data_IF_778071348556
#
_entry.id   IF_778071348556
#
_cell.length_a   1.000
_cell.length_b   1.000
_cell.length_c   1.000
_cell.angle_alpha   90.00
_cell.angle_beta   90.00
_cell.angle_gamma   90.00
#
_symmetry.space_group_name_H-M   'P 1'
#
loop_
_entity.id
_entity.type
_entity.pdbx_description
1 polymer ?
#
# COMPACT_ATOMS: atom_id res chain seq x y z
N UNK A 1 90.39 -31.05 -27.09
CA UNK A 1 90.88 -29.82 -26.62
C UNK A 1 88.96 -29.67 -26.76
N UNK A 2 88.42 -29.57 -25.27
CA UNK A 2 86.71 -29.22 -25.21
C UNK A 2 86.68 -27.70 -25.19
N UNK A 3 85.46 -27.53 -25.85
CA UNK A 3 84.68 -26.40 -25.30
C UNK A 3 83.73 -26.35 -24.94
N UNK A 4 83.37 -26.02 -23.64
CA UNK A 4 81.79 -26.40 -22.80
C UNK A 4 81.37 -24.93 -22.87
N UNK A 5 80.34 -24.93 -23.51
CA UNK A 5 78.89 -24.45 -23.51
C UNK A 5 77.97 -24.30 -22.27
N UNK A 6 78.16 -23.09 -21.54
CA UNK A 6 77.07 -22.98 -20.22
C UNK A 6 76.16 -21.72 -21.07
N UNK A 7 75.11 -22.39 -21.40
CA UNK A 7 73.87 -22.27 -21.00
C UNK A 7 72.83 -21.97 -20.01
N UNK A 8 72.68 -20.91 -19.09
CA UNK A 8 71.54 -20.28 -17.99
C UNK A 8 70.35 -20.36 -18.56
N UNK A 9 69.76 -20.88 -18.55
CA UNK A 9 68.19 -21.17 -18.11
C UNK A 9 67.48 -20.46 -17.17
N UNK A 10 67.11 -18.78 -17.46
CA UNK A 10 66.78 -18.16 -17.21
C UNK A 10 64.85 -18.71 -16.88
N UNK A 11 64.37 -19.09 -15.75
CA UNK A 11 63.38 -19.42 -15.00
C UNK A 11 62.70 -18.05 -14.67
N UNK A 12 61.31 -17.59 -15.43
CA UNK A 12 60.70 -16.54 -15.19
C UNK A 12 59.38 -17.23 -14.30
N UNK A 13 59.50 -16.44 -13.57
CA UNK A 13 58.09 -16.66 -12.70
C UNK A 13 57.32 -15.97 -12.48
N UNK A 14 55.86 -16.23 -13.36
CA UNK A 14 55.15 -15.21 -13.75
C UNK A 14 54.13 -15.42 -11.95
N UNK A 15 54.15 -14.78 -11.50
CA UNK A 15 52.80 -14.50 -10.60
C UNK A 15 51.73 -13.82 -10.88
N UNK A 16 50.25 -14.96 -11.05
CA UNK A 16 49.41 -14.48 -11.29
C UNK A 16 49.08 -13.82 -10.00
N UNK A 17 48.97 -13.04 -10.17
CA UNK A 17 47.68 -12.30 -9.03
C UNK A 17 46.53 -12.58 -9.21
N UNK A 18 45.65 -13.47 -8.79
CA UNK A 18 44.14 -13.49 -8.84
C UNK A 18 43.84 -13.03 -7.96
N UNK A 19 43.46 -11.71 -8.64
CA UNK A 19 41.80 -10.89 -8.06
C UNK A 19 40.51 -11.24 -7.29
N UNK A 20 40.78 -12.06 -6.30
CA UNK A 20 39.83 -12.56 -6.23
C UNK A 20 38.52 -11.74 -5.70
N UNK A 21 37.67 -11.52 -6.61
CA UNK A 21 36.56 -10.27 -6.02
C UNK A 21 35.60 -10.81 -5.54
N UNK A 22 35.80 -10.69 -3.88
CA UNK A 22 34.62 -11.39 -2.98
C UNK A 22 33.19 -10.55 -4.29
N UNK A 23 32.51 -11.23 -4.37
CA UNK A 23 31.17 -11.25 -4.07
C UNK A 23 30.66 -11.22 -3.18
N UNK A 24 30.22 -9.98 -2.08
CA UNK A 24 29.34 -10.08 -0.96
C UNK A 24 28.10 -10.71 -1.23
N UNK A 25 27.66 -11.10 -1.47
CA UNK A 25 26.25 -12.20 -1.60
C UNK A 25 25.32 -10.47 -0.87
N UNK A 26 24.34 -10.17 -2.22
CA UNK A 26 23.38 -9.28 -1.84
C UNK A 26 22.82 -9.66 -1.07
N UNK A 27 22.73 -9.05 0.28
CA UNK A 27 21.51 -9.20 1.37
C UNK A 27 20.42 -9.62 0.72
N UNK A 28 19.35 -10.95 0.97
CA UNK A 28 18.50 -10.76 0.95
C UNK A 28 17.12 -10.00 0.97
N UNK A 29 16.23 -9.46 0.52
CA UNK A 29 15.18 -8.67 0.74
C UNK A 29 14.54 -9.36 2.26
N UNK A 30 14.40 -8.37 3.47
CA UNK A 30 13.82 -8.59 4.54
C UNK A 30 12.17 -7.80 4.45
N UNK A 31 11.46 -9.12 5.13
CA UNK A 31 10.04 -8.52 5.23
C UNK A 31 9.71 -9.02 6.43
N UNK A 32 8.79 -8.26 7.45
CA UNK A 32 8.94 -8.15 8.39
C UNK A 32 7.02 -7.66 8.94
N UNK A 33 6.26 -8.87 9.80
CA UNK A 33 4.73 -8.14 10.20
C UNK A 33 4.76 -8.19 11.69
N UNK A 34 4.60 -6.60 11.86
CA UNK A 34 3.71 -6.44 13.17
C UNK A 34 2.31 -6.40 13.24
N UNK A 35 1.72 -6.71 14.41
CA UNK A 35 0.44 -6.54 14.87
C UNK A 35 0.41 -5.81 15.65
N UNK A 36 -0.25 -4.86 15.83
CA UNK A 36 -0.95 -3.37 17.09
C UNK A 36 -2.04 -3.96 17.26
N UNK A 37 -2.20 -3.71 18.64
CA UNK A 37 -3.79 -3.98 19.15
C UNK A 37 -4.21 -5.94 19.01
N UNK A 38 -3.23 -6.65 19.09
CA UNK A 38 -3.45 -7.41 19.01
C UNK A 38 -4.47 -8.44 19.53
N UNK A 39 -5.72 -9.25 19.44
CA UNK A 39 -6.78 -9.51 20.03
C UNK A 39 -7.88 -8.83 20.26
N UNK A 40 -7.50 -7.47 19.79
CA UNK A 40 -8.91 -6.27 19.95
C UNK A 40 -9.46 -6.10 18.31
N UNK A 41 -10.48 -5.88 18.56
CA UNK A 41 -11.21 -5.68 16.96
C UNK A 41 -10.98 -4.96 16.05
N UNK A 42 -9.64 -3.64 16.42
CA UNK A 42 -8.93 -2.91 15.94
C UNK A 42 -7.71 -3.08 15.67
N UNK A 43 -7.22 -4.31 15.76
CA UNK A 43 -6.07 -5.08 15.41
C UNK A 43 -5.35 -4.31 14.18
N UNK A 44 -4.26 -3.71 13.88
CA UNK A 44 -3.43 -3.39 13.07
C UNK A 44 -2.47 -3.62 12.19
N UNK A 45 -2.78 -4.40 11.17
CA UNK A 45 -1.78 -5.37 10.53
C UNK A 45 -0.60 -4.62 9.80
N UNK A 46 0.88 -4.38 10.47
CA UNK A 46 1.93 -3.64 9.41
C UNK A 46 2.84 -4.27 9.00
N UNK A 47 3.12 -4.24 7.53
CA UNK A 47 3.86 -5.18 6.91
C UNK A 47 5.50 -4.20 6.68
N UNK A 48 6.61 -4.47 6.50
CA UNK A 48 8.04 -3.70 6.30
C UNK A 48 8.20 -4.81 5.56
N UNK A 49 8.56 -4.02 3.87
CA UNK A 49 9.51 -4.81 3.13
C UNK A 49 11.26 -4.23 3.22
N UNK A 50 11.73 -4.46 3.14
CA UNK A 50 13.14 -3.76 2.75
C UNK A 50 13.56 -4.91 1.53
N UNK A 51 13.85 -3.93 0.60
CA UNK A 51 15.16 -4.40 -0.67
C UNK A 51 16.60 -4.29 -0.28
N UNK A 52 16.93 -5.78 -1.32
CA UNK A 52 18.45 -6.06 -1.12
C UNK A 52 19.50 -4.74 -1.14
N UNK A 53 19.18 -3.39 -2.01
CA UNK A 53 19.52 -2.51 -1.93
C UNK A 53 19.31 -0.94 -0.91
N UNK A 54 19.62 -0.23 -0.38
CA UNK A 54 19.18 0.65 0.39
C UNK A 54 18.31 1.71 -0.83
N UNK A 55 17.40 2.13 -0.54
CA UNK A 55 16.65 3.09 -1.26
C UNK A 55 15.29 3.67 -0.11
N UNK A 56 14.45 4.76 -0.77
CA UNK A 56 13.75 5.52 -0.24
C UNK A 56 12.53 4.34 0.11
N UNK A 57 11.36 5.40 1.13
CA UNK A 57 10.75 3.90 1.88
C UNK A 57 9.28 5.08 1.59
N UNK A 58 8.30 3.96 1.12
CA UNK A 58 7.22 4.50 0.81
C UNK A 58 6.17 3.62 1.43
N UNK A 59 5.57 4.41 2.47
CA UNK A 59 4.08 4.32 3.06
C UNK A 59 2.57 4.39 2.11
N UNK A 60 2.06 2.57 2.18
CA UNK A 60 0.97 2.55 1.28
C UNK A 60 0.18 2.53 2.30
N UNK A 61 -0.94 3.18 2.70
CA UNK A 61 -1.95 3.38 3.32
C UNK A 61 -3.49 2.73 3.11
N UNK A 62 -4.11 1.80 3.02
CA UNK A 62 -5.66 1.43 2.53
C UNK A 62 -6.32 1.33 3.75
N UNK A 63 -7.62 1.46 3.24
CA UNK A 63 -9.50 1.05 4.24
C UNK A 63 -8.88 1.71 5.64
N UNK A 64 -8.69 3.11 5.35
CA UNK A 64 -8.76 4.53 6.48
C UNK A 64 -10.44 4.50 6.58
N UNK A 65 -10.95 4.37 5.03
CA UNK A 65 -12.63 4.18 5.10
C UNK A 65 -13.55 3.51 4.82
N UNK A 66 -13.94 2.17 5.53
CA UNK A 66 -14.35 0.74 5.69
C UNK A 66 -15.47 0.69 4.14
N UNK A 67 -15.63 1.61 3.52
CA UNK A 67 -16.87 1.72 2.53
C UNK A 67 -16.18 1.95 0.80
N UNK A 68 -14.92 1.74 0.95
CA UNK A 68 -13.74 1.94 0.47
C UNK A 68 -12.97 1.00 -0.07
N UNK A 69 -13.53 -0.43 -0.46
CA UNK A 69 -12.84 -1.31 -0.67
C UNK A 69 -11.80 -1.65 -1.65
N UNK A 70 -11.71 -0.88 -2.64
CA UNK A 70 -10.75 -0.86 -3.67
C UNK A 70 -8.74 -0.40 -2.86
N UNK A 71 -9.60 0.79 -2.36
CA UNK A 71 -8.00 1.27 -1.58
C UNK A 71 -7.32 0.48 -0.38
N UNK A 72 -8.13 -0.84 0.12
CA UNK A 72 -7.45 -1.54 0.69
C UNK A 72 -6.86 -2.93 0.29
N UNK A 73 -8.06 -3.39 -0.79
CA UNK A 73 -7.43 -4.52 -1.70
C UNK A 73 -6.28 -4.16 -2.29
N UNK A 74 -6.28 -2.90 -3.23
CA UNK A 74 -5.27 -2.46 -3.81
C UNK A 74 -3.38 -2.68 -2.61
N UNK A 75 -3.85 -2.46 -1.74
CA UNK A 75 -2.82 -2.38 -0.61
C UNK A 75 -2.34 -3.58 0.11
N UNK A 76 -3.19 -4.47 0.15
CA UNK A 76 -3.20 -6.00 0.27
C UNK A 76 -2.25 -6.81 -0.63
N UNK A 77 -1.86 -6.42 -2.10
CA UNK A 77 -1.07 -6.96 -3.03
C UNK A 77 0.19 -6.42 -2.57
N UNK A 78 0.30 -5.40 -1.91
CA UNK A 78 2.09 -4.84 -1.61
C UNK A 78 2.45 -5.25 -0.57
N UNK A 79 1.72 -6.13 0.15
CA UNK A 79 2.48 -6.68 1.47
C UNK A 79 3.35 -7.45 1.22
N UNK A 80 2.76 -8.31 0.43
CA UNK A 80 3.57 -9.46 0.18
C UNK A 80 4.88 -9.43 -0.73
N UNK A 81 5.22 -7.72 -1.46
CA UNK A 81 6.32 -7.58 -2.56
C UNK A 81 7.71 -8.04 -1.75
N UNK A 82 8.74 -8.34 -2.35
CA UNK A 82 9.50 -8.61 -2.64
C UNK A 82 10.87 -7.58 -3.34
N UNK A 83 11.60 -7.10 -2.88
CA UNK A 83 12.15 -5.76 -3.36
C UNK A 83 13.76 -6.23 -3.47
N UNK A 84 14.02 -5.15 -4.44
CA UNK A 84 15.43 -5.20 -5.21
C UNK A 84 16.16 -4.12 -4.73
N UNK A 85 15.31 -2.83 -4.24
CA UNK A 85 16.07 -1.60 -4.05
C UNK A 85 14.79 -0.98 -3.27
N UNK A 86 15.45 -0.05 -2.02
CA UNK A 86 14.20 0.79 -1.24
C UNK A 86 13.18 0.16 -0.40
N UNK A 87 12.33 0.56 -0.09
CA UNK A 87 11.70 -0.23 1.26
C UNK A 87 9.98 0.45 0.90
N UNK A 88 9.14 -0.43 1.60
CA UNK A 88 7.38 -0.40 1.36
C UNK A 88 7.44 -0.60 2.75
N UNK A 89 6.49 0.33 3.60
CA UNK A 89 5.82 0.36 4.77
C UNK A 89 4.37 0.20 4.07
N UNK A 90 3.52 -1.31 4.67
CA UNK A 90 2.10 -1.32 4.11
C UNK A 90 1.12 -1.71 5.42
N UNK A 91 -0.11 -0.33 5.17
CA UNK A 91 -0.91 -0.96 5.92
C UNK A 91 -2.18 -1.24 5.46
N UNK A 92 -2.73 -2.30 4.93
CA UNK A 92 -3.37 -2.85 3.80
C UNK A 92 -4.81 -2.52 4.88
N UNK A 93 -5.38 -2.50 6.32
CA UNK A 93 -6.61 -2.11 6.47
C UNK A 93 -6.75 -1.50 7.71
N UNK A 94 -6.23 -0.51 7.32
CA UNK A 94 -6.32 0.84 8.64
C UNK A 94 -7.46 1.01 9.76
N UNK A 95 -8.31 0.99 9.41
CA UNK A 95 -9.99 0.63 10.13
C UNK A 95 -10.66 -0.75 10.18
N UNK A 96 -10.33 -1.55 10.34
CA UNK A 96 -10.72 -2.62 10.34
C UNK A 96 -12.28 -3.18 10.27
N UNK A 97 -12.78 -2.63 12.19
CA UNK A 97 -14.31 -2.47 12.54
C UNK A 97 -14.67 -1.60 11.32
N UNK A 98 -14.58 -0.70 10.55
CA UNK A 98 -15.35 -0.13 9.50
C UNK A 98 -15.33 -1.00 8.23
N UNK A 99 -14.09 -1.57 8.14
CA UNK A 99 -14.36 -2.14 6.81
C UNK A 99 -15.27 -3.37 6.80
N UNK A 100 -15.30 -4.17 8.06
CA UNK A 100 -16.10 -5.24 8.57
C UNK A 100 -17.70 -4.97 8.23
N UNK A 101 -17.77 -3.66 8.98
CA UNK A 101 -19.32 -2.82 8.56
C UNK A 101 -19.66 -2.26 6.97
N UNK A 102 -18.72 -2.06 6.51
CA UNK A 102 -19.00 -1.37 5.22
C UNK A 102 -19.22 -0.20 5.13
N UNK A 103 -19.13 0.67 6.21
CA UNK A 103 -19.47 2.05 6.61
C UNK A 103 -18.22 2.91 6.36
N UNK A 104 -18.15 3.95 5.89
CA UNK A 104 -16.74 5.15 6.05
C UNK A 104 -16.23 5.31 7.32
N UNK A 105 -16.80 5.35 9.26
CA UNK A 105 -16.32 5.48 9.98
C UNK A 105 -17.61 4.50 10.93
N UNK A 106 -16.88 4.54 11.77
CA UNK A 106 -17.86 3.91 13.13
C UNK A 106 -18.01 5.24 14.27
N UNK A 107 -16.89 5.45 14.95
CA UNK A 107 -17.25 7.00 16.01
C UNK A 107 -17.02 8.06 15.40
N UNK A 108 -16.13 7.89 14.69
CA UNK A 108 -15.78 9.59 14.22
C UNK A 108 -14.59 9.34 12.86
N UNK A 109 -14.63 9.98 11.79
CA UNK A 109 -13.78 9.78 10.21
C UNK A 109 -12.39 9.51 10.49
N UNK A 110 -11.45 8.85 10.38
CA UNK A 110 -10.25 8.64 11.08
C UNK A 110 -9.26 9.20 10.51
N UNK A 111 -9.93 9.74 8.45
CA UNK A 111 -9.04 10.47 7.80
C UNK A 111 -9.73 11.87 8.43
N UNK A 112 -10.17 12.07 9.72
CA UNK A 112 -10.66 14.00 10.14
C UNK A 112 -9.76 14.05 11.60
N UNK A 113 -8.44 12.63 12.41
CA UNK A 113 -8.50 12.58 13.51
C UNK A 113 -6.85 12.67 13.55
N UNK A 114 -6.10 13.09 12.28
CA UNK A 114 -4.45 13.05 12.46
C UNK A 114 -4.42 14.59 13.21
N UNK A 115 -5.13 15.42 13.09
CA UNK A 115 -4.93 16.75 14.32
C UNK A 115 -4.92 16.04 15.80
N UNK A 116 -4.43 17.83 16.47
CA UNK A 116 -5.13 17.26 18.22
C UNK A 116 -6.34 16.78 18.24
N UNK A 117 -6.37 15.95 18.76
CA UNK A 117 -7.93 15.30 19.28
C UNK A 117 -8.28 15.06 20.69
N UNK A 118 -8.81 15.64 21.46
CA UNK A 118 -9.24 15.43 22.61
C UNK A 118 -10.12 14.36 23.09
N UNK A 119 -10.83 13.17 21.70
CA UNK A 119 -11.37 12.05 21.87
C UNK A 119 -10.51 11.52 22.08
N UNK A 120 -10.70 10.18 23.00
CA UNK A 120 -9.75 9.55 23.29
C UNK A 120 -10.62 7.68 22.94
N UNK A 121 -10.42 7.42 21.60
CA UNK A 121 -11.26 6.14 20.70
C UNK A 121 -10.21 4.89 20.75
N UNK A 122 -10.97 3.95 19.46
CA UNK A 122 -9.93 3.37 18.65
C UNK A 122 -9.38 3.55 17.68
N UNK A 123 -10.20 4.85 16.62
CA UNK A 123 -10.25 5.15 15.42
C UNK A 123 -8.35 6.38 16.40
N UNK A 124 -8.45 7.18 17.25
CA UNK A 124 -7.32 7.62 17.86
C UNK A 124 -5.74 7.21 18.16
N UNK A 125 -6.01 5.93 18.58
CA UNK A 125 -5.40 4.68 18.94
C UNK A 125 -4.20 4.92 18.00
N UNK A 126 -5.28 4.27 16.77
CA UNK A 126 -4.74 3.94 15.45
C UNK A 126 -4.23 4.83 14.46
N UNK A 127 -4.70 5.72 14.85
CA UNK A 127 -3.95 7.30 13.97
C UNK A 127 -2.80 7.17 14.74
N UNK A 128 -2.56 7.77 16.06
CA UNK A 128 -1.21 7.70 16.55
C UNK A 128 -0.20 6.42 16.22
N UNK A 129 -0.43 5.27 16.22
CA UNK A 129 0.66 4.61 15.03
C UNK A 129 0.99 4.51 13.60
N UNK A 130 -0.31 5.40 13.35
CA UNK A 130 -0.59 5.59 11.70
C UNK A 130 0.71 6.89 11.40
N UNK A 131 0.28 8.05 12.28
CA UNK A 131 1.45 9.39 12.60
C UNK A 131 2.63 9.05 12.68
N UNK A 132 3.09 7.76 13.18
CA UNK A 132 4.60 7.35 13.84
C UNK A 132 5.13 6.82 12.22
N UNK A 133 4.16 5.86 11.65
CA UNK A 133 4.64 5.29 9.96
C UNK A 133 4.89 6.36 8.90
N UNK A 134 4.16 7.40 9.24
CA UNK A 134 3.80 8.41 8.32
C UNK A 134 5.06 8.96 8.56
N UNK A 135 5.84 9.47 9.53
CA UNK A 135 7.49 10.30 8.98
C UNK A 135 8.39 9.46 9.55
N UNK A 136 8.04 7.88 9.68
CA UNK A 136 9.35 7.12 9.25
C UNK A 136 9.28 6.92 7.96
N UNK A 137 8.45 7.48 6.56
CA UNK A 137 8.70 7.57 5.25
C UNK A 137 9.38 8.40 4.79
N UNK A 138 9.63 8.16 3.56
CA UNK A 138 9.99 9.20 2.47
C UNK A 138 8.78 9.89 1.90
N UNK A 139 7.58 8.95 1.66
CA UNK A 139 6.36 9.96 1.00
C UNK A 139 5.59 9.00 1.51
N UNK A 140 3.99 9.26 1.05
CA UNK A 140 2.97 8.38 1.83
C UNK A 140 1.76 8.60 0.59
N UNK A 141 1.17 7.22 0.07
CA UNK A 141 0.60 7.15 -0.03
C UNK A 141 -1.23 6.75 0.89
N UNK A 142 -2.12 7.25 0.39
CA UNK A 142 -3.71 7.38 0.96
C UNK A 142 -4.47 7.08 0.22
N UNK A 143 -4.89 5.54 0.48
CA UNK A 143 -5.59 4.91 -0.85
C UNK A 143 -7.35 5.13 -0.78
N UNK A 144 -7.80 5.90 -1.56
CA UNK A 144 -9.52 6.15 -1.83
C UNK A 144 -10.31 5.68 -2.61
N UNK A 145 -11.41 6.08 -2.42
CA UNK A 145 -12.41 6.11 -3.73
C UNK A 145 -13.33 7.10 -3.44
N UNK A 146 -13.52 8.05 -4.82
CA UNK A 146 -13.90 9.53 -5.07
C UNK A 146 -15.28 9.11 -5.60
N UNK A 147 -16.09 9.93 -5.34
CA UNK A 147 -17.43 10.64 -5.99
C UNK A 147 -17.54 10.68 -7.47
N UNK A 148 -18.04 10.47 -7.98
CA UNK A 148 -17.76 11.42 -9.61
C UNK A 148 -16.24 11.16 -10.20
N UNK A 149 -16.09 11.84 -11.19
CA UNK A 149 -14.81 12.25 -11.42
C UNK A 149 -14.30 13.48 -11.45
N UNK A 150 -13.28 13.40 -11.06
CA UNK A 150 -12.29 15.01 -10.87
C UNK A 150 -11.95 15.81 -12.07
N UNK A 151 -12.80 17.00 -12.66
CA UNK A 151 -12.36 17.68 -13.66
C UNK A 151 -11.91 19.08 -12.62
N UNK A 152 -11.00 19.59 -13.72
CA UNK A 152 -10.75 21.37 -13.36
C UNK A 152 -11.34 22.30 -13.64
N UNK A 153 -12.32 22.14 -14.85
CA UNK A 153 -13.51 22.37 -15.52
C UNK A 153 -14.69 21.91 -15.26
N UNK A 154 -15.83 22.45 -15.26
CA UNK A 154 -17.36 21.91 -15.05
C UNK A 154 -18.04 21.23 -16.37
N UNK A 155 -17.97 19.70 -16.10
CA UNK A 155 -18.24 19.25 -17.75
C UNK A 155 -19.59 18.48 -17.77
N UNK A 156 -20.29 18.05 -15.98
CA UNK A 156 -21.48 17.65 -15.85
C UNK A 156 -21.84 17.68 -14.04
N UNK A 157 -22.65 17.29 -13.48
CA UNK A 157 -22.92 16.79 -12.28
C UNK A 157 -21.97 15.74 -11.65
N UNK A 158 -21.81 15.05 -12.52
CA UNK A 158 -20.22 13.53 -12.21
C UNK A 158 -18.70 14.16 -12.04
N UNK A 159 -18.95 14.91 -13.11
CA UNK A 159 -17.27 15.34 -13.92
C UNK A 159 -17.35 16.83 -13.55
N UNK A 160 -16.81 17.16 -12.62
CA UNK A 160 -16.39 18.62 -12.59
C UNK A 160 -15.26 18.93 -10.98
N UNK A 161 -14.95 20.05 -10.50
CA UNK A 161 -14.31 20.43 -9.67
C UNK A 161 -14.47 20.46 -7.85
N UNK A 162 -15.85 19.66 -8.01
CA UNK A 162 -16.66 18.99 -6.52
C UNK A 162 -15.93 17.74 -6.52
N UNK A 163 -15.73 16.74 -7.40
CA UNK A 163 -15.57 15.96 -7.20
C UNK A 163 -14.09 14.79 -7.04
N UNK A 164 -14.12 13.93 -7.02
CA UNK A 164 -12.49 13.37 -6.43
C UNK A 164 -12.18 12.24 -6.86
N UNK A 165 -13.16 11.39 -7.79
CA UNK A 165 -12.27 10.13 -8.56
C UNK A 165 -11.69 10.65 -9.78
N UNK A 166 -10.63 9.22 -10.13
CA UNK A 166 -9.54 8.99 -10.98
C UNK A 166 -8.66 10.76 -10.34
N UNK A 167 -8.12 10.73 -9.31
CA UNK A 167 -7.64 12.28 -9.47
C UNK A 167 -6.48 11.56 -8.43
N UNK A 168 -5.23 12.37 -8.38
CA UNK A 168 -4.41 12.24 -7.72
C UNK A 168 -4.47 13.76 -6.52
N UNK A 169 -4.40 13.41 -5.14
CA UNK A 169 -4.93 14.83 -4.87
C UNK A 169 -3.50 15.16 -3.70
N UNK A 170 -3.26 16.45 -3.73
CA UNK A 170 -1.88 16.81 -2.58
C UNK A 170 -2.48 18.16 -1.79
N UNK A 171 -1.80 18.30 -0.62
CA UNK A 171 -2.01 19.37 0.25
C UNK A 171 -2.20 20.76 -0.37
N UNK A 172 -0.78 20.38 -1.16
CA UNK A 172 0.04 21.96 -1.55
C UNK A 172 0.81 21.15 -3.06
N UNK A 173 0.93 22.22 -3.97
CA UNK A 173 1.73 22.01 -4.94
C UNK A 173 3.13 21.83 -5.08
N UNK A 174 3.72 22.57 -4.01
CA UNK A 174 4.90 22.42 -3.33
C UNK A 174 5.34 22.19 -1.89
N UNK A 175 6.43 21.62 -1.62
CA UNK A 175 6.80 20.98 -0.22
C UNK A 175 8.32 21.51 0.04
N UNK A 176 8.32 22.59 1.04
CA UNK A 176 9.97 22.67 1.52
C UNK A 176 10.66 22.13 2.90
N UNK A 177 11.63 21.04 2.20
CA UNK A 177 12.06 20.22 2.98
C UNK A 177 13.40 20.64 3.14
N UNK A 178 14.04 21.18 4.14
CA UNK A 178 15.49 21.17 4.56
C UNK A 178 16.45 22.04 3.66
N UNK A 179 15.55 23.15 2.97
CA UNK A 179 15.94 24.37 2.33
C UNK A 179 15.83 23.85 0.62
N UNK A 180 15.30 22.58 0.35
CA UNK A 180 14.98 22.33 -0.25
C UNK A 180 13.39 22.36 -1.17
N UNK A 181 12.93 22.74 -2.26
CA UNK A 181 11.81 22.70 -2.86
C UNK A 181 11.75 21.44 -3.68
N UNK A 182 10.25 20.32 -3.37
CA UNK A 182 9.61 19.27 -3.69
C UNK A 182 8.45 19.81 -4.47
N UNK A 183 8.53 19.23 -6.07
CA UNK A 183 7.62 19.39 -6.72
C UNK A 183 6.50 18.94 -6.81
N UNK A 184 5.77 18.72 -6.03
CA UNK A 184 4.42 17.75 -5.58
C UNK A 184 3.74 17.61 -6.86
N UNK A 185 3.30 18.60 -7.39
CA UNK A 185 2.18 18.81 -8.64
C UNK A 185 3.40 17.77 -10.25
N UNK A 186 4.48 18.34 -10.22
CA UNK A 186 5.25 17.42 -11.01
C UNK A 186 5.50 16.38 -11.06
N UNK A 187 5.42 15.49 -9.75
CA UNK A 187 5.69 14.31 -9.13
C UNK A 187 4.65 13.55 -9.47
N UNK A 188 3.13 13.94 -9.01
CA UNK A 188 2.46 13.54 -9.12
C UNK A 188 1.82 13.31 -10.65
N UNK A 189 2.44 13.94 -12.02
CA UNK A 189 2.45 13.95 -13.26
C UNK A 189 2.69 13.27 -13.66
N UNK A 190 3.91 12.91 -13.38
CA UNK A 190 4.86 11.94 -13.71
C UNK A 190 3.94 10.66 -13.86
N UNK A 191 3.59 9.90 -12.71
CA UNK A 191 2.57 9.42 -12.56
C UNK A 191 1.41 9.09 -13.16
N UNK A 192 0.63 10.35 -13.07
CA UNK A 192 -0.69 10.66 -14.24
C UNK A 192 -0.26 9.66 -15.67
N UNK A 193 0.52 10.28 -15.64
CA UNK A 193 1.07 10.00 -17.70
C UNK A 193 1.52 9.07 -17.75
N UNK A 194 1.94 7.62 -16.79
CA UNK A 194 2.02 6.47 -16.77
C UNK A 194 0.88 5.55 -16.51
N UNK A 195 0.22 6.06 -15.24
CA UNK A 195 -1.33 5.52 -15.62
C UNK A 195 -2.01 5.75 -16.46
N UNK A 196 -2.51 6.77 -16.93
CA UNK A 196 -2.83 7.09 -18.14
C UNK A 196 -2.94 6.49 -19.80
N UNK A 197 -1.41 5.90 -19.32
CA UNK A 197 -0.90 4.99 -20.92
C UNK A 197 -1.97 3.66 -20.61
N UNK A 198 -2.24 2.93 -19.70
CA UNK A 198 -2.97 1.95 -19.01
C UNK A 198 -4.29 1.68 -19.38
N UNK A 199 -4.87 2.91 -19.26
CA UNK A 199 -6.34 3.60 -18.93
C UNK A 199 -6.74 3.81 -20.63
N UNK A 200 -7.52 2.68 -21.20
CA UNK A 200 -8.18 2.79 -23.00
C UNK A 200 -9.01 3.63 -22.62
N UNK A 201 -10.04 3.83 -21.42
CA UNK A 201 -11.04 4.99 -22.07
C UNK A 201 -10.36 6.37 -21.06
N UNK A 202 -10.52 7.17 -22.15
CA UNK A 202 -9.80 8.41 -21.53
C UNK A 202 -10.89 9.63 -20.55
N UNK A 203 -11.81 9.01 -20.83
CA UNK A 203 -13.11 9.55 -19.62
C UNK A 203 -12.42 9.17 -18.25
N UNK A 204 -12.10 8.56 -17.79
CA UNK A 204 -11.24 7.57 -16.68
C UNK A 204 -9.53 7.80 -16.45
N UNK A 205 -9.25 8.98 -17.25
CA UNK A 205 -8.11 9.36 -17.01
C UNK A 205 -7.77 9.93 -15.43
N UNK A 206 -6.63 9.64 -14.98
CA UNK A 206 -6.61 10.45 -13.63
C UNK A 206 -5.90 11.88 -14.01
N UNK A 207 -6.36 12.93 -13.01
CA UNK A 207 -5.65 14.00 -13.09
C UNK A 207 -5.28 14.64 -11.40
N UNK A 208 -4.52 15.76 -11.53
CA UNK A 208 -3.77 15.91 -10.53
C UNK A 208 -4.84 17.02 -9.80
N UNK A 209 -5.22 17.01 -8.53
CA UNK A 209 -6.09 17.75 -7.64
C UNK A 209 -5.03 18.52 -6.52
N UNK A 210 -5.07 19.95 -6.90
CA UNK A 210 -4.29 20.41 -5.81
C UNK A 210 -5.52 21.28 -4.64
N UNK A 211 -5.59 21.02 -3.50
CA UNK A 211 -6.54 21.26 -2.68
C UNK A 211 -5.87 22.67 -1.90
N UNK A 212 -4.66 22.86 -1.50
CA UNK A 212 -3.70 24.20 -1.32
C UNK A 212 -4.60 24.40 0.28
N UNK A 213 -4.95 23.06 0.95
CA UNK A 213 -4.99 22.63 2.15
C UNK A 213 -5.28 23.90 3.06
N UNK A 214 -3.68 24.69 3.18
CA UNK A 214 -3.53 25.24 4.23
C UNK A 214 -3.66 27.07 3.88
N UNK A 215 -4.54 26.96 2.16
CA UNK A 215 -4.43 28.52 2.06
C UNK A 215 -5.64 28.90 2.50
N UNK A 216 -5.50 30.31 3.39
CA UNK A 216 -6.76 30.83 3.43
C UNK A 216 -7.80 30.91 2.71
N UNK A 217 -7.69 30.85 1.65
CA UNK A 217 -9.46 30.55 0.72
C UNK A 217 -9.56 29.46 0.08
N UNK A 218 -9.06 28.09 0.91
CA UNK A 218 -9.28 27.00 0.71
C UNK A 218 -10.51 26.44 1.03
N UNK A 219 -11.35 26.18 -0.26
CA UNK A 219 -12.60 24.98 0.25
C UNK A 219 -12.81 23.86 0.87
N UNK A 220 -11.04 23.01 1.46
CA UNK A 220 -10.96 22.08 1.63
C UNK A 220 -10.24 21.94 2.98
N UNK A 221 -10.91 22.70 3.97
CA UNK A 221 -10.24 23.00 5.62
C UNK A 221 -10.60 22.35 6.26
N UNK A 222 -11.47 21.15 5.94
CA UNK A 222 -11.85 19.68 6.58
C UNK A 222 -10.23 18.93 6.61
N UNK A 223 -9.80 19.19 5.07
CA UNK A 223 -8.46 18.08 5.32
C UNK A 223 -7.33 18.44 6.12
N UNK A 224 -7.62 19.89 6.88
CA UNK A 224 -6.61 20.38 7.91
C UNK A 224 -6.17 19.34 8.85
N UNK A 225 -7.21 17.94 8.67
CA UNK A 225 -7.39 16.94 10.07
C UNK A 225 -7.25 16.10 9.13
N UNK A 226 -6.54 15.81 8.22
CA UNK A 226 -6.25 14.33 7.21
C UNK A 226 -4.79 14.15 7.28
N UNK A 227 -4.71 12.36 7.11
CA UNK A 227 -3.47 11.82 7.20
C UNK A 227 -2.51 12.29 6.11
N UNK A 228 -2.73 13.16 5.15
CA UNK A 228 -1.79 13.36 4.04
C UNK A 228 -1.71 15.13 3.93
N UNK A 229 -2.38 15.82 4.75
CA UNK A 229 -2.08 16.86 5.47
C UNK A 229 -0.69 17.02 6.64
N UNK A 230 -1.15 15.80 7.42
CA UNK A 230 -0.11 15.87 8.69
C UNK A 230 0.92 15.42 8.25
N UNK A 231 0.89 14.66 7.35
CA UNK A 231 2.58 13.92 6.39
C UNK A 231 3.30 15.23 5.87
N UNK A 232 2.02 16.18 5.22
CA UNK A 232 2.66 17.29 4.38
C UNK A 232 3.08 18.61 5.09
N UNK A 233 2.33 18.63 6.46
CA UNK A 233 2.34 19.89 7.75
C UNK A 233 3.80 19.31 8.35
N UNK A 234 3.36 18.12 9.35
CA UNK A 234 4.22 17.74 10.50
C UNK A 234 5.23 16.89 10.25
N UNK A 235 4.88 15.81 9.47
CA UNK A 235 6.53 14.91 8.93
C UNK A 235 7.27 15.45 7.61
N UNK A 236 7.01 16.69 7.30
CA UNK A 236 7.27 17.32 5.75
C UNK A 236 7.99 16.57 4.79
N UNK A 237 6.85 15.49 4.26
CA UNK A 237 6.83 14.71 3.37
C UNK A 237 6.31 14.91 2.23
N UNK A 238 6.54 14.48 0.93
CA UNK A 238 5.17 14.08 0.16
C UNK A 238 4.50 13.11 0.19
N UNK A 239 3.06 13.68 0.05
CA UNK A 239 1.86 12.52 0.27
C UNK A 239 0.67 13.23 -0.74
N UNK A 240 -0.06 11.95 -0.93
CA UNK A 240 -0.74 11.96 -2.02
C UNK A 240 -1.90 11.17 -1.79
N UNK A 241 -2.91 11.69 -1.92
CA UNK A 241 -4.54 10.91 -1.60
C UNK A 241 -4.69 10.57 -3.22
N UNK A 242 -4.46 8.78 -3.54
CA UNK A 242 -4.97 8.53 -4.59
C UNK A 242 -6.69 8.14 -4.69
N UNK A 243 -7.40 8.97 -5.27
CA UNK A 243 -9.12 8.51 -5.63
C UNK A 243 -9.25 7.64 -6.91
N UNK A 244 -9.69 6.37 -6.52
CA UNK A 244 -10.34 5.84 -7.41
C UNK A 244 -12.20 6.13 -7.62
N UNK A 245 -12.61 6.30 -8.48
CA UNK A 245 -14.14 6.62 -9.12
C UNK A 245 -14.93 5.72 -8.51
N UNK A 246 -15.79 5.78 -7.56
CA UNK A 246 -16.29 4.79 -6.40
C UNK A 246 -17.30 3.94 -7.26
N UNK A 247 -17.76 4.12 -8.47
CA UNK A 247 -18.80 3.61 -9.06
C UNK A 247 -18.38 2.81 -10.15
N UNK A 248 -16.93 2.98 -10.46
CA UNK A 248 -16.50 1.46 -11.31
C UNK A 248 -15.80 0.19 -10.52
N UNK A 249 -16.39 -0.55 -11.36
CA UNK A 249 -15.62 -1.91 -10.79
C UNK A 249 -14.71 -2.49 -9.66
N UNK A 250 -15.02 -3.25 -9.02
CA UNK A 250 -14.60 -3.26 -8.12
C UNK A 250 -12.70 -3.95 -8.31
N UNK A 251 -12.66 -4.65 -9.43
CA UNK A 251 -11.41 -5.17 -10.26
C UNK A 251 -10.63 -4.31 -10.69
N UNK A 252 -11.42 -3.20 -11.75
CA UNK A 252 -10.95 -2.09 -12.41
C UNK A 252 -10.15 -0.80 -11.04
N UNK A 253 -11.05 -0.40 -10.03
CA UNK A 253 -10.38 0.63 -9.07
C UNK A 253 -9.40 -0.33 -8.21
N UNK A 254 -9.24 -1.31 -8.01
CA UNK A 254 -7.81 -1.94 -7.43
C UNK A 254 -6.85 -1.93 -8.25
N UNK A 255 -6.96 -2.04 -10.15
CA UNK A 255 -6.28 -2.36 -10.54
C UNK A 255 -5.69 -0.67 -11.25
N UNK A 256 -6.19 0.44 -11.04
CA UNK A 256 -6.16 1.44 -10.86
C UNK A 256 -5.05 2.06 -9.93
N UNK A 257 -5.80 1.78 -8.96
CA UNK A 257 -4.51 2.05 -7.75
C UNK A 257 -2.94 1.01 -7.60
N UNK A 258 -3.18 -0.39 -8.22
CA UNK A 258 -2.19 -0.60 -8.10
C UNK A 258 -0.93 0.37 -9.21
N UNK A 259 -1.63 0.46 -10.61
CA UNK A 259 -0.62 1.46 -11.20
C UNK A 259 -0.40 2.36 -10.87
N UNK A 260 -1.11 3.08 -9.86
CA UNK A 260 -0.72 4.25 -9.48
C UNK A 260 0.62 4.06 -8.29
N UNK A 261 0.36 3.18 -7.46
CA UNK A 261 1.39 2.65 -6.49
C UNK A 261 2.78 2.62 -7.21
N UNK A 262 2.59 1.71 -8.46
CA UNK A 262 3.80 1.49 -9.04
C UNK A 262 4.17 2.46 -10.26
N UNK A 263 3.36 3.45 -9.80
CA UNK A 263 3.76 4.85 -10.43
C UNK A 263 4.63 5.69 -9.75
N UNK A 264 4.38 5.62 -8.45
CA UNK A 264 4.94 6.33 -7.46
C UNK A 264 6.17 5.45 -6.86
N UNK A 265 6.53 4.23 -6.91
CA UNK A 265 7.43 3.27 -6.44
C UNK A 265 8.28 3.63 -7.38
N UNK A 266 8.46 3.56 -8.69
CA UNK A 266 9.47 4.34 -10.23
C UNK A 266 9.60 5.56 -10.06
N UNK A 267 9.08 6.05 -9.24
CA UNK A 267 9.69 7.75 -9.01
C UNK A 267 10.49 8.02 -8.14
N UNK A 268 10.26 7.12 -7.31
CA UNK A 268 10.94 7.20 -5.63
C UNK A 268 12.37 5.91 -5.61
N UNK A 269 12.34 5.31 -7.16
CA UNK A 269 13.42 4.64 -7.50
C UNK A 269 13.53 3.12 -6.79
N UNK A 270 12.57 2.88 -6.34
CA UNK A 270 11.73 1.22 -5.72
C UNK A 270 11.65 0.62 -6.66
N UNK A 271 12.47 -0.80 -6.44
CA UNK A 271 12.76 -1.76 -7.15
C UNK A 271 12.27 -2.97 -7.01
N UNK A 272 11.16 -3.58 -7.36
CA UNK A 272 10.57 -5.10 -7.14
C UNK A 272 12.08 -5.91 -7.60
N UNK A 273 11.68 -7.16 -7.11
CA UNK A 273 12.30 -8.23 -7.58
C UNK A 273 11.78 -9.17 -8.29
N UNK A 274 10.25 -8.69 -8.19
CA UNK A 274 10.28 -9.35 -9.73
C UNK A 274 8.96 -7.98 -10.02
N UNK A 275 8.67 -7.90 -10.85
CA UNK A 275 7.80 -6.66 -11.72
C UNK A 275 6.65 -7.64 -11.92
N UNK A 276 5.44 -6.51 -11.51
CA UNK A 276 4.51 -6.86 -10.84
C UNK A 276 3.69 -7.74 -10.16
N UNK A 277 2.25 -7.42 -10.16
CA UNK A 277 1.21 -7.41 -8.79
C UNK A 277 0.62 -9.24 -9.47
N UNK A 278 1.29 -10.27 -8.53
CA UNK A 278 0.98 -11.76 -8.52
C UNK A 278 -1.14 -11.78 -8.33
N UNK A 279 -1.71 -11.66 -9.38
CA UNK A 279 -2.84 -11.57 -9.97
C UNK A 279 -3.68 -13.04 -9.77
N UNK A 280 -2.87 -13.86 -9.50
CA UNK A 280 -3.71 -15.48 -9.29
C UNK A 280 -4.90 -15.23 -8.90
N UNK A 281 -5.86 -15.71 -9.06
CA UNK A 281 -7.06 -16.16 -8.32
C UNK A 281 -6.85 -16.63 -7.29
N UNK A 282 -7.53 -16.16 -6.16
CA UNK A 282 -7.51 -16.78 -4.80
C UNK A 282 -8.54 -18.12 -4.81
N UNK A 283 -7.42 -19.15 -4.40
CA UNK A 283 -8.03 -20.63 -4.25
C UNK A 283 -7.96 -20.76 -3.11
N UNK A 284 -8.82 -21.44 -2.74
CA UNK A 284 -9.02 -21.94 -0.86
C UNK A 284 -8.33 -23.23 -0.98
N UNK A 285 -7.96 -24.19 -0.49
CA UNK A 285 -7.05 -24.86 -0.17
C UNK A 285 -8.18 -26.14 1.16
N UNK A 286 -8.39 -25.12 2.59
CA UNK A 286 -9.21 -25.57 3.64
C UNK A 286 -9.56 -24.73 4.26
N UNK A 287 -10.05 -24.47 5.03
CA UNK A 287 -10.98 -24.23 6.38
C UNK A 287 -10.79 -24.91 7.52
N UNK A 288 -10.72 -24.47 8.76
CA UNK A 288 -10.26 -24.96 9.93
C UNK A 288 -11.93 -24.20 10.48
N UNK A 289 -12.86 -25.46 10.50
CA UNK A 289 -13.51 -25.13 11.64
C UNK A 289 -14.55 -25.71 12.78
N UNK A 290 -15.55 -25.04 13.59
CA UNK A 290 -15.80 -25.69 14.95
C UNK A 290 -17.51 -25.67 14.46
N UNK A 291 -18.33 -26.46 15.18
CA UNK A 291 -19.57 -26.03 15.31
C UNK A 291 -19.50 -26.61 17.05
N UNK A 292 -20.37 -25.52 17.63
CA UNK A 292 -20.91 -25.72 18.60
C UNK A 292 -19.62 -25.87 19.45
N UNK A 293 -18.50 -25.45 19.29
CA UNK A 293 -17.40 -25.37 20.25
C UNK A 293 -16.98 -26.91 20.06
N UNK A 294 -17.12 -27.89 19.31
CA UNK A 294 -16.91 -29.17 19.30
C UNK A 294 -15.14 -29.16 19.14
N UNK A 295 -14.35 -29.72 18.72
CA UNK A 295 -12.84 -30.02 18.26
C UNK A 295 -13.42 -29.43 16.97
N UNK A 296 -12.12 -29.00 16.38
CA UNK A 296 -12.42 -27.89 15.30
C UNK A 296 -11.74 -28.97 14.26
N UNK A 297 -12.35 -29.02 13.18
CA UNK A 297 -12.31 -29.97 11.88
C UNK A 297 -11.57 -29.45 10.31
N UNK A 298 -11.29 -29.87 9.43
CA UNK A 298 -10.55 -29.60 8.49
C UNK A 298 -11.59 -29.83 7.19
N UNK A 299 -12.29 -28.83 6.50
CA UNK A 299 -13.16 -28.39 5.48
C UNK A 299 -12.81 -28.35 4.49
N UNK A 300 -11.94 -29.61 3.22
CA UNK A 300 -11.61 -28.98 2.16
C UNK A 300 -12.72 -28.33 1.46
N UNK A 301 -11.66 -27.59 0.16
CA UNK A 301 -12.80 -27.27 -0.70
C UNK A 301 -13.93 -28.24 -1.84
N UNK A 302 -15.33 -27.87 -1.79
CA UNK A 302 -15.92 -28.70 -1.74
C UNK A 302 -16.66 -29.80 -0.80
N UNK A 303 -15.85 -29.96 0.11
CA UNK A 303 -16.44 -30.88 0.92
C UNK A 303 -17.55 -30.26 1.56
N UNK A 304 -18.59 -31.07 2.41
CA UNK A 304 -19.96 -30.74 2.97
C UNK A 304 -19.37 -31.11 4.39
N UNK A 305 -19.77 -29.86 4.86
CA UNK A 305 -19.81 -30.12 6.64
C UNK A 305 -21.44 -30.07 6.91
N UNK A 306 -22.16 -31.25 7.55
CA UNK A 306 -23.55 -31.36 8.14
C UNK A 306 -23.75 -30.40 9.06
N UNK A 307 -24.76 -29.27 9.06
CA UNK A 307 -24.97 -28.66 10.34
C UNK A 307 -26.54 -28.45 10.55
N UNK A 308 -26.49 -27.93 11.33
CA UNK A 308 -28.33 -28.41 11.58
C UNK A 308 -29.16 -26.32 12.26
N UNK A 309 -30.35 -26.37 11.72
CA UNK A 309 -30.72 -24.97 12.41
C UNK A 309 -30.24 -25.15 13.88
N UNK A 310 -29.84 -23.44 14.12
CA UNK A 310 -29.41 -23.33 15.56
C UNK A 310 -27.96 -23.49 16.00
N UNK A 311 -27.48 -24.89 14.78
CA UNK A 311 -25.65 -24.23 15.49
C UNK A 311 -25.24 -23.45 15.45
N UNK A 312 -24.04 -23.16 15.56
CA UNK A 312 -23.10 -22.34 15.96
C UNK A 312 -21.84 -22.81 15.13
N UNK A 313 -21.38 -21.45 14.10
CA UNK A 313 -20.36 -22.09 13.31
C UNK A 313 -19.02 -21.05 13.77
N UNK A 314 -17.63 -21.44 13.95
CA UNK A 314 -16.69 -20.63 14.55
C UNK A 314 -15.56 -21.16 13.10
N UNK A 315 -15.56 -20.50 12.42
CA UNK A 315 -14.41 -20.30 11.74
C UNK A 315 -12.58 -20.14 12.38
N UNK A 316 -11.86 -20.88 12.40
CA UNK A 316 -10.76 -20.19 12.98
C UNK A 316 -9.22 -20.23 12.08
N UNK A 317 -9.70 -21.09 11.12
CA UNK A 317 -8.66 -20.63 9.77
C UNK A 317 -9.13 -20.73 8.52
N UNK A 318 -8.74 -20.42 7.45
CA UNK A 318 -8.55 -20.28 6.07
C UNK A 318 -7.07 -20.57 5.55
N UNK A 319 -6.90 -21.55 4.67
CA UNK A 319 -5.59 -21.71 3.88
C UNK A 319 -5.84 -21.69 2.72
N UNK A 320 -5.01 -20.71 1.67
CA UNK A 320 -5.38 -20.41 0.34
C UNK A 320 -3.89 -20.08 0.23
N UNK A 321 -3.85 -20.40 -1.06
CA UNK A 321 -3.02 -19.44 -2.16
C UNK A 321 -2.32 -18.24 -1.89
N UNK A 322 -3.37 -17.42 -1.17
CA UNK A 322 -2.92 -16.29 -0.14
C UNK A 322 -2.61 -16.45 1.35
N UNK A 323 -2.11 -15.49 1.85
CA UNK A 323 -1.90 -15.81 3.39
C UNK A 323 -2.74 -14.22 3.98
N UNK A 324 -3.03 -13.61 3.51
CA UNK A 324 -3.96 -13.08 3.89
C UNK A 324 -5.32 -12.09 3.10
N UNK A 325 -6.18 -11.13 3.34
CA UNK A 325 -7.20 -11.11 2.54
C UNK A 325 -8.08 -11.78 2.51
N UNK A 326 -8.42 -12.72 3.23
CA UNK A 326 -9.42 -14.03 3.34
C UNK A 326 -10.41 -13.83 4.44
N UNK A 327 -11.70 -13.85 4.04
CA UNK A 327 -13.24 -13.47 4.99
C UNK A 327 -13.97 -14.90 4.27
N UNK A 328 -14.49 -14.93 5.34
CA UNK A 328 -15.42 -15.76 4.90
C UNK A 328 -17.70 -15.49 4.96
N UNK A 329 -17.87 -15.66 3.97
CA UNK A 329 -19.60 -15.15 3.86
C UNK A 329 -20.11 -16.64 4.00
N UNK A 330 -20.81 -16.01 4.63
CA UNK A 330 -22.17 -17.51 5.32
C UNK A 330 -22.94 -17.33 4.39
N UNK A 331 -23.82 -18.00 3.21
CA UNK A 331 -24.80 -17.55 2.79
C UNK A 331 -26.17 -18.53 2.85
N UNK A 332 -27.35 -17.93 2.93
CA UNK A 332 -28.46 -18.51 2.86
C UNK A 332 -28.47 -19.48 4.39
N UNK A 333 -28.11 -19.06 5.91
CA UNK A 333 -28.49 -19.12 7.01
C UNK A 333 -29.57 -17.51 7.49
N UNK A 334 -30.59 -18.17 7.26
CA UNK A 334 -31.38 -17.10 7.24
C UNK A 334 -32.11 -17.49 8.89
#
# INVERSE_FOLDING_TARGET
MMCINNSKKLFGLILLLGLVVMFKPAAAGQRSHTVFFEGEENELHVYRIKGSAPGKTLLIIGGIQGDEPGGFLAADFFADFMLEKGNLIVVPRANFPSILKKERKINQDMNRTFSDSAIFNYETKVVNVLKKLICESDCFLNLHEGSGIYSPVWVSDQVNPKRYGQSIISDNGLLERDGAVIDLEKMADRVIKKINRSIKNKAYWFHFNNHRTGAPDSIHKEQLKSATYYAYDVCKIPAFGIESAKFLPLEQKVKQLIYAINGFMDVLDIVPQTPGVNLKKPQMQYMIISVNGSIPVVVGKMQRLKINSGDTIQVHDIVANYERGLSVDVIGLG
#
